data_IF_042969891734
#
_entry.id   IF_042969891734
#
_cell.length_a   1.000
_cell.length_b   1.000
_cell.length_c   1.000
_cell.angle_alpha   90.00
_cell.angle_beta   90.00
_cell.angle_gamma   90.00
#
_symmetry.space_group_name_H-M   'P 1'
#
loop_
_entity.id
_entity.type
_entity.pdbx_description
1 polymer ?
#
# COMPACT_ATOMS: atom_id res chain seq x y z
N UNK A 1 -10.03 3.95 7.60
CA UNK A 1 -9.99 3.82 6.40
C UNK A 1 -10.95 3.60 5.11
N UNK A 2 -12.27 3.29 5.31
CA UNK A 2 -13.68 3.30 4.58
C UNK A 2 -13.98 5.13 4.66
N UNK A 3 -13.96 5.89 5.53
CA UNK A 3 -14.20 7.12 5.47
C UNK A 3 -13.11 7.98 4.55
N UNK A 4 -11.62 7.71 4.78
CA UNK A 4 -10.93 8.37 4.48
C UNK A 4 -11.12 8.21 2.80
N UNK A 5 -11.62 6.94 2.48
CA UNK A 5 -11.24 6.66 0.76
C UNK A 5 -12.56 7.61 0.41
N UNK A 6 -14.30 7.66 1.21
CA UNK A 6 -14.80 8.01 0.73
C UNK A 6 -14.65 9.88 0.90
N UNK A 7 -14.13 10.28 1.44
CA UNK A 7 -13.67 11.33 1.06
C UNK A 7 -12.58 12.18 0.68
N UNK A 8 -11.54 11.51 0.50
CA UNK A 8 -10.08 11.51 -0.13
C UNK A 8 -9.97 11.03 -1.67
N UNK A 9 -10.81 9.90 -1.77
CA UNK A 9 -10.44 8.90 -3.22
C UNK A 9 -11.68 7.94 -2.85
N UNK A 10 -12.42 8.62 -3.81
CA UNK A 10 -13.70 7.88 -3.98
C UNK A 10 -13.79 6.89 -4.85
N UNK A 11 -13.42 7.11 -6.11
CA UNK A 11 -12.94 6.09 -6.88
C UNK A 11 -12.18 4.78 -6.10
N UNK A 12 -11.14 4.57 -5.16
CA UNK A 12 -10.50 3.96 -4.65
C UNK A 12 -11.40 3.07 -3.42
N UNK A 13 -12.66 3.75 -2.81
CA UNK A 13 -13.21 3.44 -2.38
C UNK A 13 -14.14 2.25 -2.62
N UNK A 14 -14.91 2.18 -4.16
CA UNK A 14 -15.40 1.39 -4.77
C UNK A 14 -14.67 -0.06 -5.47
N UNK A 15 -13.40 -0.08 -5.32
CA UNK A 15 -12.36 -1.25 -5.62
C UNK A 15 -12.26 -1.34 -4.28
N UNK A 16 -11.64 -0.92 -3.24
CA UNK A 16 -11.95 -1.56 -1.96
C UNK A 16 -12.97 -2.38 -1.42
N UNK A 17 -14.23 -1.45 -1.59
CA UNK A 17 -15.60 -2.45 -1.01
C UNK A 17 -15.96 -3.80 -2.03
N UNK A 18 -15.48 -3.41 -3.11
CA UNK A 18 -15.44 -4.95 -3.99
C UNK A 18 -14.44 -6.18 -3.32
N UNK A 19 -13.29 -5.83 -3.04
CA UNK A 19 -12.59 -6.45 -2.91
C UNK A 19 -12.89 -7.32 -1.53
N UNK A 20 -12.77 -6.31 -0.55
CA UNK A 20 -13.53 -6.57 0.24
C UNK A 20 -14.64 -7.87 0.82
N UNK A 21 -15.84 -7.26 0.01
CA UNK A 21 -16.69 -8.21 -0.64
C UNK A 21 -16.50 -9.82 -0.72
N UNK A 22 -15.62 -9.83 -1.36
CA UNK A 22 -15.24 -11.06 -2.28
C UNK A 22 -14.27 -11.90 -0.96
N UNK A 23 -13.61 -11.17 -0.63
CA UNK A 23 -12.79 -11.43 0.30
C UNK A 23 -13.87 -12.17 1.54
N UNK A 24 -14.59 -11.27 2.01
CA UNK A 24 -15.57 -11.92 3.20
C UNK A 24 -16.75 -13.47 2.56
N UNK A 25 -17.12 -13.29 1.57
CA UNK A 25 -17.60 -14.40 0.86
C UNK A 25 -16.95 -15.24 1.27
N UNK A 26 -15.98 -15.64 0.57
CA UNK A 26 -14.73 -16.59 0.20
C UNK A 26 -14.46 -17.15 1.97
N UNK A 27 -14.14 -16.25 2.82
CA UNK A 27 -13.95 -16.40 4.34
C UNK A 27 -15.68 -17.51 4.97
N UNK A 28 -16.37 -16.99 4.40
CA UNK A 28 -17.74 -17.54 4.80
C UNK A 28 -17.48 -19.45 4.40
N UNK A 29 -17.01 -19.60 3.35
CA UNK A 29 -16.75 -20.93 2.96
C UNK A 29 -16.03 -21.95 4.06
N UNK A 30 -14.61 -21.09 4.56
CA UNK A 30 -13.43 -21.93 5.11
C UNK A 30 -12.95 -21.16 6.64
N UNK A 31 -13.54 -20.05 7.02
CA UNK A 31 -13.49 -19.41 7.79
C UNK A 31 -12.12 -18.87 8.08
N UNK A 32 -11.39 -19.02 7.33
CA UNK A 32 -9.93 -17.89 6.93
C UNK A 32 -10.20 -16.41 6.74
N UNK A 33 -9.77 -15.80 7.70
CA UNK A 33 -9.37 -14.83 7.26
C UNK A 33 -8.56 -13.60 6.97
N UNK A 34 -7.17 -14.81 6.52
CA UNK A 34 -5.76 -13.93 6.14
C UNK A 34 -6.45 -13.28 4.88
N UNK A 35 -7.82 -13.56 4.03
CA UNK A 35 -7.96 -13.08 2.75
C UNK A 35 -8.38 -11.63 3.06
N UNK A 36 -8.96 -11.52 4.40
CA UNK A 36 -9.46 -10.05 4.49
C UNK A 36 -8.47 -9.13 5.06
N UNK A 37 -7.49 -9.99 5.94
CA UNK A 37 -6.37 -9.41 6.22
C UNK A 37 -5.37 -8.42 5.41
N UNK A 38 -5.51 -9.50 4.23
CA UNK A 38 -4.67 -9.02 3.29
C UNK A 38 -5.04 -7.94 2.40
N UNK A 39 -6.09 -7.77 1.93
CA UNK A 39 -7.36 -6.74 1.73
C UNK A 39 -6.92 -5.82 2.48
N UNK A 40 -7.42 -5.90 4.24
CA UNK A 40 -7.15 -4.22 5.00
C UNK A 40 -6.09 -3.82 4.85
N UNK A 41 -4.60 -4.80 5.03
CA UNK A 41 -2.65 -4.11 4.79
C UNK A 41 -2.73 -3.72 3.47
N UNK A 42 -3.16 -4.12 2.31
CA UNK A 42 -3.29 -3.46 0.97
C UNK A 42 -3.59 -2.10 0.57
N UNK A 43 -4.80 -1.82 1.75
CA UNK A 43 -5.99 -0.52 1.18
C UNK A 43 -5.39 0.16 2.49
N UNK A 44 -5.09 -0.42 3.52
CA UNK A 44 -4.11 0.82 4.48
C UNK A 44 -3.17 1.74 4.00
N UNK A 45 -2.23 1.00 2.93
CA UNK A 45 -0.89 1.64 2.72
C UNK A 45 -1.90 2.96 2.24
N UNK A 46 -2.36 2.82 0.78
CA UNK A 46 -3.39 3.83 0.02
C UNK A 46 -3.88 4.64 0.80
N UNK A 47 -5.11 4.19 1.85
CA UNK A 47 -5.88 5.33 2.34
C UNK A 47 -4.42 6.39 3.19
N UNK A 48 -3.80 5.71 3.83
CA UNK A 48 -2.36 6.59 4.70
C UNK A 48 -1.86 7.61 3.57
N UNK A 49 -1.62 7.11 2.56
CA UNK A 49 -1.04 7.76 1.36
C UNK A 49 -1.99 9.47 0.60
N UNK A 50 -3.59 8.69 0.73
CA UNK A 50 -3.98 9.32 0.42
C UNK A 50 -4.40 11.29 1.87
N UNK A 51 -4.47 10.28 2.97
CA UNK A 51 -4.34 11.40 4.03
C UNK A 51 -2.98 12.07 4.30
N UNK A 52 -1.43 12.08 3.80
CA UNK A 52 -0.92 12.24 3.83
C UNK A 52 0.21 11.59 2.47
N UNK A 53 -0.16 13.01 1.67
CA UNK A 53 0.43 13.30 0.04
C UNK A 53 1.96 12.88 0.48
N UNK A 54 2.92 12.18 -0.27
CA UNK A 54 4.14 12.05 -0.17
C UNK A 54 4.59 13.78 -0.50
N UNK A 55 5.43 14.34 0.19
CA UNK A 55 6.32 15.71 -0.62
C UNK A 55 7.04 15.58 -1.59
N UNK A 56 7.22 16.79 -2.50
CA UNK A 56 7.36 17.15 -3.94
C UNK A 56 9.19 16.13 -3.71
N UNK A 57 9.94 16.31 -2.91
CA UNK A 57 11.13 15.86 -2.40
C UNK A 57 10.75 14.11 -2.28
N UNK A 58 9.92 13.05 -1.74
CA UNK A 58 9.87 11.91 -1.66
C UNK A 58 9.13 11.58 -3.65
N UNK A 59 8.14 12.59 -3.91
CA UNK A 59 7.57 12.29 -5.08
C UNK A 59 9.05 12.06 -6.60
N UNK A 60 10.24 12.97 -6.26
CA UNK A 60 11.19 13.67 -6.92
C UNK A 60 12.37 11.87 -6.74
N UNK A 61 12.19 11.41 -5.47
CA UNK A 61 12.84 9.85 -5.29
C UNK A 61 12.08 9.24 -5.45
N UNK A 62 11.07 8.72 -5.64
CA UNK A 62 10.52 8.14 -6.31
C UNK A 62 10.42 7.92 -7.76
N UNK A 63 10.64 9.46 -8.56
CA UNK A 63 10.92 9.00 -10.01
C UNK A 63 12.12 8.66 -10.41
N UNK A 64 13.21 8.90 -9.88
CA UNK A 64 14.30 8.72 -9.67
C UNK A 64 15.01 7.19 -9.88
N UNK A 65 14.62 6.40 -9.00
CA UNK A 65 14.49 4.80 -8.84
C UNK A 65 13.85 4.53 -9.78
N UNK A 66 12.01 4.33 -9.88
CA UNK A 66 11.78 4.43 -11.42
C UNK A 66 12.28 4.56 -12.67
N UNK A 67 12.89 5.36 -12.43
CA UNK A 67 14.24 5.70 -13.60
C UNK A 67 15.20 4.61 -13.78
N UNK A 68 15.61 3.84 -12.41
CA UNK A 68 16.99 3.14 -12.28
C UNK A 68 17.99 4.02 -11.72
N UNK A 69 17.62 5.33 -11.54
CA UNK A 69 18.45 5.99 -10.46
C UNK A 69 18.55 5.69 -9.19
N UNK A 70 19.15 4.74 -8.41
CA UNK A 70 19.25 4.24 -6.92
C UNK A 70 20.05 4.94 -6.38
N UNK A 71 21.17 5.66 -6.67
CA UNK A 71 22.13 6.57 -6.05
C UNK A 71 21.78 6.72 -5.05
N UNK A 72 22.35 6.84 -3.24
CA UNK A 72 21.96 7.54 -2.18
C UNK A 72 21.14 6.82 -2.02
N UNK A 73 20.24 5.47 -2.16
CA UNK A 73 19.77 4.56 -1.86
C UNK A 73 20.53 3.58 -0.66
N UNK A 74 20.31 2.83 0.60
CA UNK A 74 20.45 1.69 1.56
C UNK A 74 19.61 0.77 1.00
N UNK A 75 20.51 -0.43 0.83
CA UNK A 75 19.78 -1.52 1.09
C UNK A 75 20.21 -2.23 2.40
N UNK A 76 19.08 -2.95 2.84
CA UNK A 76 19.42 -3.60 4.22
C UNK A 76 19.90 -5.63 3.42
N UNK A 77 20.90 -5.57 3.69
CA UNK A 77 21.53 -7.19 3.13
C UNK A 77 21.04 -8.25 4.16
N UNK A 78 21.37 -9.72 3.56
CA UNK A 78 20.77 -10.74 4.65
C UNK A 78 21.18 -10.72 6.00
N UNK A 79 22.47 -10.62 6.31
CA UNK A 79 23.22 -10.35 7.13
C UNK A 79 23.28 -9.17 8.35
N UNK A 80 21.93 -8.42 7.82
CA UNK A 80 21.54 -7.01 8.54
C UNK A 80 22.71 -5.78 8.52
N UNK A 81 23.58 -6.07 7.41
CA UNK A 81 24.36 -4.34 7.38
C UNK A 81 23.79 -3.46 6.31
N UNK A 82 23.99 -2.16 6.67
CA UNK A 82 23.29 -1.61 5.26
C UNK A 82 24.23 -1.25 4.02
N UNK A 83 24.38 -1.67 3.18
CA UNK A 83 24.88 -1.22 1.71
C UNK A 83 24.33 -0.36 0.97
N UNK A 84 24.62 1.12 0.69
CA UNK A 84 24.38 1.79 -0.42
C UNK A 84 24.74 1.59 -1.70
N UNK A 85 23.40 1.74 -2.31
CA UNK A 85 24.18 1.88 -3.99
C UNK A 85 25.07 2.87 -4.76
#
# INVERSE_FOLDING_TARGET
MRAVLAELAPDDLVEFEAEFRIALAETDDDFDLARVQAVIDKWWGRAYLRMHPPTEEERALVARVAAGDVSGLYTKTSDGQWKSH
#
